data_IF_689330611743
#
_entry.id   IF_689330611743
#
_cell.length_a   1.000
_cell.length_b   1.000
_cell.length_c   1.000
_cell.angle_alpha   90.00
_cell.angle_beta   90.00
_cell.angle_gamma   90.00
#
_symmetry.space_group_name_H-M   'P 1'
#
loop_
_entity.id
_entity.type
_entity.pdbx_description
1 polymer ?
#
# COMPACT_ATOMS: atom_id res chain seq x y z
N UNK A 1 8.87 -6.59 13.33
CA UNK A 1 9.69 -5.17 12.97
C UNK A 1 10.93 -4.68 12.89
N UNK A 2 11.17 -4.49 11.73
CA UNK A 2 12.78 -4.15 11.32
C UNK A 2 12.39 -2.58 11.03
N UNK A 3 12.86 -1.52 12.62
CA UNK A 3 12.69 -0.67 12.76
C UNK A 3 13.45 0.16 12.25
N UNK A 4 13.42 0.90 11.20
CA UNK A 4 14.61 1.65 10.00
C UNK A 4 15.24 2.64 11.40
N UNK A 5 16.20 1.84 11.67
CA UNK A 5 17.18 3.11 12.56
C UNK A 5 17.67 4.46 11.99
N UNK A 6 16.65 5.48 11.80
CA UNK A 6 16.85 6.74 11.39
C UNK A 6 18.25 6.95 11.98
N UNK A 7 19.60 7.02 11.51
CA UNK A 7 20.19 8.09 11.75
C UNK A 7 20.07 9.11 12.29
N UNK A 8 20.48 8.53 13.68
CA UNK A 8 20.03 9.64 14.51
C UNK A 8 21.14 11.14 14.30
N UNK A 9 21.11 12.35 14.38
CA UNK A 9 21.18 13.57 14.19
C UNK A 9 21.87 13.77 15.44
N UNK A 10 22.99 13.09 15.76
CA UNK A 10 23.90 13.24 17.41
C UNK A 10 24.62 12.11 17.56
N UNK A 11 25.45 11.89 17.85
CA UNK A 11 26.67 11.31 18.85
C UNK A 11 26.55 9.44 19.06
N UNK A 12 25.86 9.18 18.72
CA UNK A 12 25.33 7.60 19.55
C UNK A 12 25.62 6.37 18.05
N UNK A 13 25.90 7.08 16.97
CA UNK A 13 26.64 5.91 16.05
C UNK A 13 27.76 6.71 15.25
N UNK A 14 28.59 5.84 14.38
CA UNK A 14 29.32 5.98 13.76
C UNK A 14 28.94 6.78 12.62
N UNK A 15 29.23 8.38 12.06
CA UNK A 15 28.96 8.34 10.33
C UNK A 15 29.70 7.36 9.87
N UNK A 16 28.55 6.71 8.46
CA UNK A 16 28.94 6.16 7.23
C UNK A 16 28.93 7.28 6.20
N UNK A 17 28.27 8.30 6.06
CA UNK A 17 28.91 9.60 5.03
C UNK A 17 29.00 10.43 5.96
N UNK A 18 30.49 10.85 6.35
CA UNK A 18 30.59 11.86 7.12
C UNK A 18 30.56 13.03 6.73
N UNK A 19 30.03 14.43 6.84
CA UNK A 19 30.12 15.66 6.38
C UNK A 19 30.49 16.60 7.66
N UNK A 20 31.34 17.62 7.74
CA UNK A 20 30.94 19.10 8.47
C UNK A 20 30.14 19.78 8.06
N UNK A 21 30.08 20.53 9.14
CA UNK A 21 29.18 21.34 9.24
C UNK A 21 29.82 22.68 9.73
N UNK A 22 29.23 24.08 8.95
CA UNK A 22 29.62 24.94 9.43
C UNK A 22 29.97 25.68 10.94
N UNK A 23 29.55 24.66 11.69
CA UNK A 23 29.46 24.65 13.42
C UNK A 23 31.50 23.61 13.39
N UNK A 24 31.89 23.28 12.52
CA UNK A 24 33.40 22.31 12.56
C UNK A 24 33.09 21.15 13.17
N UNK A 25 31.48 20.72 13.77
CA UNK A 25 31.65 19.31 13.67
C UNK A 25 31.01 18.25 12.43
N UNK A 26 31.42 16.73 12.50
CA UNK A 26 30.85 15.86 11.54
C UNK A 26 29.25 15.50 12.24
N UNK A 27 28.89 15.08 11.19
CA UNK A 27 27.44 14.71 11.21
C UNK A 27 27.43 13.29 9.70
N UNK A 28 26.53 12.37 10.46
CA UNK A 28 26.37 11.45 8.80
C UNK A 28 25.39 12.81 8.12
N UNK A 29 25.97 12.56 6.35
CA UNK A 29 25.21 13.00 5.42
C UNK A 29 23.68 13.36 5.34
N UNK A 30 22.66 12.00 5.18
CA UNK A 30 21.58 11.99 5.11
C UNK A 30 20.41 12.42 6.38
N UNK A 31 21.33 12.52 7.64
CA UNK A 31 20.68 12.62 8.48
C UNK A 31 20.82 14.45 9.09
N UNK A 32 22.10 14.64 8.79
CA UNK A 32 21.69 16.48 8.69
C UNK A 32 21.08 16.94 7.64
N UNK A 33 21.23 16.66 6.52
CA UNK A 33 20.40 17.33 5.32
C UNK A 33 19.06 16.84 5.68
N UNK A 34 18.35 15.72 5.97
CA UNK A 34 16.99 16.04 6.95
C UNK A 34 16.59 17.00 7.97
N UNK A 35 17.63 16.89 8.48
CA UNK A 35 17.45 18.22 9.52
C UNK A 35 17.33 19.40 9.01
N UNK A 36 17.95 19.79 8.28
CA UNK A 36 17.83 21.22 7.42
C UNK A 36 16.37 21.27 6.54
N UNK A 37 16.08 20.65 5.99
CA UNK A 37 15.25 20.09 5.06
C UNK A 37 13.76 20.47 6.05
N UNK A 38 13.61 19.90 7.46
CA UNK A 38 12.44 19.69 8.16
C UNK A 38 12.31 20.90 8.87
N UNK A 39 13.86 21.79 8.90
CA UNK A 39 13.73 23.81 9.48
C UNK A 39 12.79 24.19 8.65
N UNK A 40 13.67 24.31 7.30
CA UNK A 40 13.68 25.27 6.27
C UNK A 40 12.03 24.91 6.06
N UNK A 41 11.30 23.46 5.94
CA UNK A 41 9.80 23.07 5.65
C UNK A 41 8.74 23.93 6.83
N UNK A 42 9.85 24.79 8.16
CA UNK A 42 8.83 25.06 9.31
C UNK A 42 9.23 26.49 9.03
N UNK A 43 10.03 26.97 8.14
CA UNK A 43 10.46 28.69 8.30
C UNK A 43 11.27 28.61 9.49
N UNK A 44 12.38 27.48 9.89
CA UNK A 44 12.87 27.97 11.51
C UNK A 44 14.59 28.25 10.59
N UNK A 45 15.53 28.81 11.50
CA UNK A 45 16.78 29.13 10.89
C UNK A 45 17.62 27.98 11.46
N UNK A 46 18.38 27.83 10.41
CA UNK A 46 19.35 26.42 10.17
C UNK A 46 20.29 26.53 12.02
N UNK A 47 20.17 25.65 12.80
CA UNK A 47 21.00 25.07 13.55
C UNK A 47 21.19 23.91 14.14
N UNK A 48 22.08 24.13 15.11
CA UNK A 48 22.76 23.04 15.29
C UNK A 48 22.12 21.85 15.92
N UNK A 49 21.90 20.68 15.65
CA UNK A 49 21.12 19.42 16.09
C UNK A 49 21.60 19.21 17.57
N UNK A 50 22.26 19.25 17.64
CA UNK A 50 23.21 19.36 19.17
C UNK A 50 23.35 20.19 19.91
N UNK A 51 24.04 21.40 19.47
CA UNK A 51 23.91 22.65 20.65
C UNK A 51 22.65 23.48 21.15
N UNK A 52 21.69 23.33 19.56
CA UNK A 52 20.69 24.76 19.19
C UNK A 52 21.01 25.50 18.69
N UNK A 53 22.45 26.06 18.63
CA UNK A 53 22.47 27.01 18.25
C UNK A 53 22.56 27.45 16.22
N UNK A 54 22.40 28.55 16.55
CA UNK A 54 22.42 28.55 14.89
C UNK A 54 23.84 28.65 13.92
N UNK A 55 23.69 27.77 13.14
CA UNK A 55 24.74 27.30 12.12
C UNK A 55 24.32 27.75 10.67
N UNK A 56 25.31 28.12 9.75
CA UNK A 56 24.94 27.99 8.29
C UNK A 56 24.82 26.63 7.72
N UNK A 57 24.24 26.89 6.23
CA UNK A 57 23.55 25.45 5.68
C UNK A 57 24.94 24.85 4.51
N UNK A 58 26.01 25.56 5.21
CA UNK A 58 26.78 24.46 3.61
C UNK A 58 27.54 23.11 4.55
N UNK A 59 27.63 21.69 3.77
CA UNK A 59 27.92 21.14 4.66
C UNK A 59 29.45 20.52 3.90
N UNK A 60 30.88 20.30 4.25
CA UNK A 60 31.84 19.49 3.46
C UNK A 60 32.16 17.92 3.87
N UNK A 61 32.28 17.34 2.61
CA UNK A 61 32.14 16.08 2.92
C UNK A 61 34.01 15.39 3.24
N UNK A 62 33.66 15.07 4.81
CA UNK A 62 35.00 14.53 5.16
C UNK A 62 35.32 13.16 5.13
N UNK A 63 35.41 12.29 3.40
CA UNK A 63 35.98 10.89 4.08
C UNK A 63 36.87 10.40 4.75
N UNK A 64 37.37 10.97 4.67
CA UNK A 64 39.03 10.54 5.81
C UNK A 64 38.35 10.12 7.21
N UNK A 65 37.63 10.74 7.70
CA UNK A 65 37.02 10.65 8.45
C UNK A 65 36.24 9.44 8.71
N UNK A 66 35.60 8.22 8.07
CA UNK A 66 35.51 7.35 7.65
C UNK A 66 36.66 6.25 7.61
N UNK A 67 38.19 6.32 6.64
CA UNK A 67 38.66 5.65 6.96
C UNK A 67 39.53 5.31 8.51
N UNK A 68 39.58 6.71 9.19
CA UNK A 68 39.93 6.65 10.38
C UNK A 68 39.16 5.96 11.01
N UNK A 69 37.80 5.96 11.14
CA UNK A 69 36.94 4.98 11.83
C UNK A 69 37.11 3.51 11.44
N UNK A 70 37.48 3.15 10.26
CA UNK A 70 37.69 2.17 10.11
C UNK A 70 39.19 1.30 10.79
N UNK A 71 39.96 1.92 10.59
CA UNK A 71 41.74 2.02 11.47
C UNK A 71 41.36 2.08 13.11
N UNK A 72 40.32 2.72 13.58
CA UNK A 72 40.45 2.53 14.83
C UNK A 72 39.53 1.21 15.65
N UNK A 73 38.85 0.58 14.23
CA UNK A 73 38.07 -0.49 14.59
C UNK A 73 38.90 -1.58 14.52
N UNK A 74 39.93 -1.53 13.39
CA UNK A 74 41.00 -2.38 13.00
C UNK A 74 41.85 -2.86 14.11
N UNK A 75 42.59 -1.30 14.68
CA UNK A 75 43.07 -1.61 15.80
C UNK A 75 42.31 -1.53 17.47
N UNK A 76 41.42 -1.96 17.43
CA UNK A 76 40.44 -2.42 18.23
C UNK A 76 40.49 -1.09 19.28
N UNK A 77 40.48 -0.06 18.72
CA UNK A 77 40.00 1.05 19.72
C UNK A 77 38.52 1.33 19.75
N UNK A 78 37.53 0.71 18.82
CA UNK A 78 36.11 1.23 18.98
C UNK A 78 36.03 -0.46 18.82
N UNK A 79 34.92 -1.11 19.96
CA UNK A 79 34.48 -1.99 20.32
C UNK A 79 33.32 -1.59 21.03
N UNK A 80 32.50 -3.25 21.26
CA UNK A 80 31.09 -3.40 21.95
C UNK A 80 30.56 -3.08 20.56
N UNK A 81 28.50 -2.47 21.33
CA UNK A 81 28.23 -1.94 20.68
C UNK A 81 28.37 -0.90 19.35
N UNK A 82 28.90 -0.13 19.54
CA UNK A 82 29.50 0.98 18.60
C UNK A 82 29.90 0.07 17.40
N UNK A 83 30.57 -0.93 17.71
CA UNK A 83 31.39 -2.12 16.55
C UNK A 83 30.44 -3.22 15.89
N UNK A 84 29.20 -3.25 16.58
CA UNK A 84 27.85 -4.30 15.90
C UNK A 84 27.24 -3.63 15.02
N UNK A 85 27.15 -2.13 15.79
CA UNK A 85 26.02 -0.81 14.56
C UNK A 85 26.90 -0.83 13.38
N UNK A 86 28.14 -0.52 13.72
CA UNK A 86 28.93 -0.02 12.65
C UNK A 86 28.63 -1.49 11.44
N UNK A 87 29.22 -2.43 11.81
CA UNK A 87 29.13 -4.02 10.77
C UNK A 87 27.84 -4.14 10.36
N UNK A 88 26.77 -3.86 11.52
CA UNK A 88 25.54 -4.17 10.76
C UNK A 88 25.35 -2.72 9.14
N UNK A 89 25.53 -1.86 9.75
CA UNK A 89 25.64 -0.89 8.75
C UNK A 89 26.88 -0.86 7.50
N UNK A 90 27.65 -1.68 7.63
CA UNK A 90 28.70 -2.54 6.63
C UNK A 90 28.26 -3.08 5.79
N UNK A 91 27.06 -3.74 6.33
CA UNK A 91 26.16 -5.30 5.82
C UNK A 91 25.39 -4.56 4.87
N UNK A 92 24.59 -3.91 5.69
CA UNK A 92 23.65 -3.19 5.54
C UNK A 92 23.51 -2.58 3.44
N UNK A 93 24.96 -1.92 3.33
CA UNK A 93 25.55 -1.38 2.42
C UNK A 93 26.00 -2.37 1.47
N UNK A 94 26.84 -2.63 2.11
CA UNK A 94 26.90 -4.06 1.16
C UNK A 94 25.68 -5.05 0.06
N UNK A 95 24.77 -5.79 1.19
CA UNK A 95 23.38 -5.72 0.30
C UNK A 95 22.62 -4.70 -0.55
N UNK A 96 22.68 -3.58 -0.59
CA UNK A 96 21.87 -2.54 -0.97
C UNK A 96 22.54 -2.80 -2.86
N UNK A 97 24.37 -2.69 -2.35
CA UNK A 97 25.01 -2.36 -3.91
C UNK A 97 24.80 -4.01 -4.43
N UNK A 98 24.66 -4.78 -3.33
CA UNK A 98 24.64 -6.09 -4.29
C UNK A 98 23.21 -6.69 -5.29
N UNK A 99 22.35 -5.86 -4.11
CA UNK A 99 20.98 -5.78 -5.02
C UNK A 99 20.89 -4.72 -6.04
N UNK A 100 21.42 -3.55 -5.98
CA UNK A 100 21.05 -2.80 -6.86
C UNK A 100 22.60 -3.23 -8.19
N UNK A 101 23.21 -3.84 -7.93
CA UNK A 101 24.08 -4.84 -9.26
C UNK A 101 22.82 -6.06 -9.78
N UNK A 102 22.46 -6.82 -9.22
CA UNK A 102 21.46 -8.04 -9.80
C UNK A 102 20.45 -6.85 -10.51
N UNK A 103 19.97 -6.12 -9.98
CA UNK A 103 18.85 -5.20 -10.66
C UNK A 103 19.37 -4.86 -11.82
N UNK A 104 20.54 -4.15 -12.26
CA UNK A 104 21.26 -3.70 -13.05
C UNK A 104 21.60 -5.10 -14.27
N UNK A 105 21.86 -5.92 -13.75
CA UNK A 105 21.88 -7.23 -14.75
C UNK A 105 20.44 -7.67 -15.01
N UNK A 106 19.61 -7.07 -14.94
CA UNK A 106 18.42 -7.66 -15.51
C UNK A 106 17.30 -8.54 -14.35
N UNK A 107 17.83 -9.10 -13.13
CA UNK A 107 17.06 -9.54 -12.94
C UNK A 107 15.74 -8.82 -12.20
N UNK A 108 14.37 -9.50 -12.59
CA UNK A 108 13.18 -8.92 -12.73
C UNK A 108 13.02 -9.35 -10.72
N UNK A 109 12.94 -10.01 -10.16
CA UNK A 109 13.09 -10.27 -8.69
C UNK A 109 14.03 -8.79 -8.26
N UNK A 110 14.85 -9.06 -8.23
CA UNK A 110 16.02 -7.65 -7.57
C UNK A 110 15.73 -6.58 -7.96
N UNK A 111 15.20 -6.17 -8.83
CA UNK A 111 14.31 -4.60 -9.73
C UNK A 111 13.02 -4.26 -8.61
N UNK A 112 12.41 -5.54 -8.60
CA UNK A 112 10.91 -5.66 -7.70
C UNK A 112 11.45 -4.85 -6.11
N UNK A 113 12.68 -5.92 -5.44
CA UNK A 113 12.99 -5.56 -4.66
C UNK A 113 13.74 -4.24 -3.76
N UNK A 114 14.40 -4.04 -4.95
CA UNK A 114 15.13 -2.71 -4.77
C UNK A 114 13.61 -1.21 -5.04
N UNK A 115 12.59 -2.02 -5.91
CA UNK A 115 11.36 -0.54 -5.65
C UNK A 115 10.70 -0.77 -4.33
N UNK A 116 10.58 -1.81 -3.50
CA UNK A 116 9.98 -2.03 -2.33
C UNK A 116 10.79 -1.27 -1.73
N UNK A 117 12.12 -1.59 -1.40
CA UNK A 117 12.93 -0.60 -0.09
C UNK A 117 13.24 0.49 -0.59
N UNK A 118 13.10 1.20 -1.54
CA UNK A 118 12.22 2.84 -2.16
C UNK A 118 11.48 2.67 -1.43
N UNK A 119 10.33 2.41 -1.82
CA UNK A 119 9.03 2.35 -1.54
C UNK A 119 8.59 2.45 0.39
N UNK A 120 9.53 2.20 0.99
CA UNK A 120 9.44 1.79 2.55
C UNK A 120 10.20 2.59 3.33
N UNK A 121 11.58 2.86 2.76
CA UNK A 121 12.78 3.26 3.15
C UNK A 121 13.64 2.47 4.10
N UNK A 122 13.71 1.46 3.34
CA UNK A 122 14.68 0.29 4.44
C UNK A 122 15.97 -0.68 3.89
N UNK A 123 17.02 -1.20 4.13
CA UNK A 123 17.80 -1.97 3.77
C UNK A 123 18.83 -0.78 3.23
N UNK A 124 18.54 0.80 3.73
CA UNK A 124 20.01 1.61 3.65
C UNK A 124 19.54 2.07 2.31
N UNK A 125 17.94 2.16 1.76
CA UNK A 125 17.67 2.56 0.84
C UNK A 125 16.80 3.84 1.27
N UNK A 126 17.02 5.25 1.37
CA UNK A 126 15.96 6.64 1.62
C UNK A 126 14.69 5.79 0.82
N UNK A 127 13.55 6.67 1.94
CA UNK A 127 11.98 6.56 1.12
C UNK A 127 12.26 7.72 0.18
N UNK A 128 11.67 6.88 -0.90
CA UNK A 128 11.39 7.80 -2.09
C UNK A 128 10.13 7.11 -3.11
N UNK A 129 8.70 7.00 -3.09
CA UNK A 129 8.19 6.90 -3.82
C UNK A 129 8.30 7.12 -5.36
N UNK A 130 8.74 8.24 -5.56
CA UNK A 130 9.30 7.79 -7.26
C UNK A 130 9.83 7.26 -7.55
N UNK A 131 11.22 7.17 -6.94
CA UNK A 131 12.00 6.23 -7.52
C UNK A 131 11.47 4.46 -7.70
N UNK A 132 11.19 4.30 -6.35
CA UNK A 132 9.81 2.70 -6.40
C UNK A 132 8.71 2.68 -7.37
N UNK A 133 8.21 4.22 -7.91
CA UNK A 133 7.83 3.83 -8.81
C UNK A 133 8.36 3.85 -10.36
N UNK A 134 9.70 4.45 -10.55
CA UNK A 134 10.17 4.01 -12.01
C UNK A 134 10.82 2.88 -11.89
N UNK A 135 11.07 2.09 -10.33
CA UNK A 135 11.87 0.66 -10.20
C UNK A 135 10.67 -0.22 -10.51
N UNK A 136 9.63 -0.06 -10.34
CA UNK A 136 8.49 -1.17 -10.08
C UNK A 136 8.24 -1.34 -12.19
N UNK A 137 8.45 0.01 -12.60
CA UNK A 137 8.16 -0.03 -13.89
C UNK A 137 9.33 -0.59 -14.80
N UNK A 138 10.61 -0.55 -14.34
CA UNK A 138 11.61 -1.87 -15.12
C UNK A 138 11.31 -3.00 -14.66
N UNK A 139 10.89 -3.42 -13.39
CA UNK A 139 10.36 -4.88 -12.79
C UNK A 139 9.53 -5.02 -13.81
N UNK A 140 8.40 -4.75 -14.16
CA UNK A 140 7.44 -4.74 -15.18
C UNK A 140 7.15 -4.46 -16.30
N UNK A 141 8.74 -4.07 -16.77
CA UNK A 141 9.07 -4.24 -18.26
C UNK A 141 9.62 -5.98 -18.36
N UNK A 142 10.19 -6.33 -17.33
CA UNK A 142 11.25 -7.20 -17.04
C UNK A 142 10.32 -8.41 -16.76
N UNK A 143 8.58 -8.58 -16.94
CA UNK A 143 7.75 -9.24 -16.49
C UNK A 143 7.68 -9.81 -15.40
N UNK A 144 7.89 -8.97 -14.24
CA UNK A 144 7.40 -9.51 -12.62
C UNK A 144 5.75 -8.60 -12.54
N UNK A 145 5.07 -10.12 -12.79
CA UNK A 145 3.67 -9.93 -12.08
C UNK A 145 3.71 -8.96 -11.13
N UNK A 146 4.10 -9.41 -9.62
CA UNK A 146 4.44 -8.53 -8.75
C UNK A 146 4.36 -6.91 -8.83
N UNK A 147 5.59 -6.38 -9.66
CA UNK A 147 5.69 -5.05 -9.75
C UNK A 147 4.41 -4.58 -10.49
N UNK A 148 3.78 -5.31 -11.36
CA UNK A 148 2.83 -4.70 -12.18
C UNK A 148 1.79 -4.39 -10.95
N UNK A 149 1.19 -5.30 -10.16
CA UNK A 149 0.20 -5.35 -9.32
C UNK A 149 0.57 -4.17 -8.67
N UNK A 150 1.72 -3.29 -8.03
CA UNK A 150 2.31 -2.47 -7.20
C UNK A 150 2.54 -1.07 -8.07
N UNK A 151 2.54 -1.00 -9.64
CA UNK A 151 2.13 -0.08 -10.21
C UNK A 151 1.03 0.43 -10.44
N UNK A 152 -0.36 -0.57 -10.70
CA UNK A 152 -1.61 -0.60 -10.51
C UNK A 152 -1.56 0.28 -9.22
N UNK A 153 -1.46 -0.20 -8.50
CA UNK A 153 -1.66 0.45 -7.04
C UNK A 153 -1.29 2.10 -6.57
N UNK A 154 -0.05 2.30 -7.18
CA UNK A 154 0.43 3.74 -7.43
C UNK A 154 0.26 4.38 -8.20
N UNK A 155 -0.61 3.91 -9.18
CA UNK A 155 -1.14 4.91 -9.90
C UNK A 155 -2.57 5.00 -9.56
N UNK A 156 -3.57 4.10 -9.18
CA UNK A 156 -4.63 4.30 -8.55
C UNK A 156 -4.80 5.42 -7.01
N UNK A 157 -3.47 5.54 -6.85
CA UNK A 157 -3.07 5.90 -5.53
C UNK A 157 -2.44 7.63 -5.31
N UNK A 158 -1.59 7.52 -6.44
CA UNK A 158 -0.67 8.68 -6.59
C UNK A 158 0.06 8.39 -5.84
N UNK A 159 0.85 7.65 -5.89
CA UNK A 159 2.19 7.12 -5.26
C UNK A 159 3.44 7.59 -6.28
N UNK A 160 4.20 8.68 -5.82
CA UNK A 160 5.31 8.59 -6.58
C UNK A 160 4.83 9.48 -8.18
N UNK A 161 3.63 9.39 -8.44
CA UNK A 161 3.30 9.32 -9.90
C UNK A 161 1.88 10.14 -9.83
N UNK A 162 1.73 10.87 -10.90
CA UNK A 162 0.21 11.56 -10.91
C UNK A 162 -0.74 10.79 -10.95
N UNK A 163 -2.04 10.91 -10.34
CA UNK A 163 -3.16 9.70 -9.75
C UNK A 163 -3.62 9.23 -11.05
N UNK A 164 -3.62 8.38 -11.48
CA UNK A 164 -5.09 7.57 -12.57
C UNK A 164 -5.33 6.03 -12.26
N UNK A 165 -6.97 6.36 -12.18
CA UNK A 165 -7.74 5.51 -11.52
C UNK A 165 -7.52 4.62 -12.71
N UNK A 166 -8.26 4.89 -14.05
CA UNK A 166 -8.43 4.14 -14.80
C UNK A 166 -7.08 3.52 -15.95
N UNK A 167 -6.32 4.24 -15.39
CA UNK A 167 -4.70 3.35 -15.62
C UNK A 167 -4.08 2.04 -14.54
N UNK A 168 -4.43 2.80 -13.56
CA UNK A 168 -4.14 2.17 -12.08
C UNK A 168 -5.02 0.83 -12.33
N UNK A 169 -5.85 0.35 -12.25
CA UNK A 169 -7.30 -0.53 -12.64
C UNK A 169 -7.01 -1.44 -13.45
N UNK A 170 -6.34 -0.84 -14.95
CA UNK A 170 -6.38 -1.74 -16.30
C UNK A 170 -4.89 -2.40 -15.76
N UNK A 171 -3.83 -1.90 -14.52
CA UNK A 171 -2.32 -2.64 -14.24
C UNK A 171 -2.68 -3.83 -13.53
N UNK A 172 -3.43 -3.10 -12.39
CA UNK A 172 -4.23 -4.18 -11.79
C UNK A 172 -4.89 -5.55 -11.83
N UNK A 173 -5.92 -5.03 -12.89
CA UNK A 173 -6.63 -6.34 -13.93
C UNK A 173 -5.60 -6.99 -14.37
N UNK A 174 -4.63 -6.52 -15.01
CA UNK A 174 -3.56 -7.37 -15.50
C UNK A 174 -2.88 -8.22 -15.09
N UNK A 175 -2.08 -7.76 -13.66
CA UNK A 175 -1.67 -8.45 -12.59
C UNK A 175 -2.56 -9.59 -12.20
N UNK A 176 -3.99 -9.48 -11.80
CA UNK A 176 -4.70 -10.55 -11.27
C UNK A 176 -5.09 -11.90 -12.54
N UNK A 177 -5.20 -10.88 -13.71
CA UNK A 177 -5.15 -12.47 -14.54
C UNK A 177 -4.13 -13.39 -14.76
N UNK A 178 -2.73 -12.73 -14.83
CA UNK A 178 -1.84 -13.09 -14.36
C UNK A 178 -1.06 -13.86 -12.92
N UNK A 179 -2.29 -13.85 -12.27
CA UNK A 179 -2.09 -14.96 -11.03
C UNK A 179 -1.46 -14.25 -9.66
N UNK A 180 -1.58 -13.04 -9.88
CA UNK A 180 -0.98 -12.18 -8.97
C UNK A 180 -2.70 -12.07 -7.77
N UNK A 181 -2.26 -12.56 -6.57
CA UNK A 181 -3.11 -12.55 -5.02
C UNK A 181 -3.27 -11.47 -4.67
N UNK A 182 -2.93 -10.42 -4.59
CA UNK A 182 -3.17 -8.82 -4.14
C UNK A 182 -3.34 -8.59 -5.12
N UNK A 183 -3.28 -8.16 -6.50
CA UNK A 183 -4.14 -7.74 -7.37
C UNK A 183 -5.91 -8.39 -7.32
N UNK A 184 -5.71 -9.46 -7.78
CA UNK A 184 -7.45 -10.28 -7.39
C UNK A 184 -8.01 -9.98 -6.06
N UNK A 185 -7.34 -9.60 -5.44
CA UNK A 185 -7.78 -8.88 -3.93
C UNK A 185 -8.22 -7.49 -4.00
N UNK A 186 -6.82 -6.86 -4.91
CA UNK A 186 -7.54 -5.13 -5.16
C UNK A 186 -8.58 -5.03 -5.82
N UNK A 187 -9.07 -6.27 -6.54
CA UNK A 187 -9.79 -6.02 -7.39
C UNK A 187 -10.99 -6.25 -7.41
N UNK A 188 -11.19 -7.40 -6.48
CA UNK A 188 -12.45 -7.70 -5.88
C UNK A 188 -13.22 -6.39 -4.50
N UNK A 189 -12.11 -5.92 -3.97
CA UNK A 189 -12.76 -4.86 -3.21
C UNK A 189 -12.90 -3.65 -4.12
N UNK A 190 -12.22 -3.21 -5.25
CA UNK A 190 -12.85 -2.46 -6.03
C UNK A 190 -14.37 -2.57 -6.43
N UNK A 191 -14.65 -3.93 -6.97
CA UNK A 191 -15.58 -4.16 -7.42
C UNK A 191 -16.93 -4.28 -6.50
N UNK A 192 -16.68 -4.31 -4.94
CA UNK A 192 -17.07 -4.55 -4.14
C UNK A 192 -17.65 -3.20 -3.81
N UNK A 193 -17.33 -2.13 -3.85
CA UNK A 193 -17.01 -0.76 -3.58
C UNK A 193 -17.59 0.30 -4.79
N UNK A 194 -17.51 -0.17 -6.25
CA UNK A 194 -17.89 0.60 -7.16
C UNK A 194 -16.35 1.93 -7.25
N UNK A 195 -15.50 1.49 -6.89
CA UNK A 195 -14.05 2.65 -6.65
C UNK A 195 -12.99 2.07 -7.84
N UNK A 196 -11.96 3.08 -7.86
CA UNK A 196 -11.07 2.96 -8.99
C UNK A 196 -11.36 2.95 -11.05
N UNK A 197 -12.81 3.66 -10.59
CA UNK A 197 -13.52 3.84 -11.73
C UNK A 197 -14.03 2.58 -12.40
N UNK A 198 -14.10 1.37 -11.77
CA UNK A 198 -14.80 0.55 -11.82
C UNK A 198 -16.52 0.54 -10.88
N UNK A 199 -17.55 -0.22 -11.80
CA UNK A 199 -18.48 -0.39 -11.41
C UNK A 199 -18.87 -1.46 -9.83
N UNK A 200 -19.81 -0.66 -9.07
CA UNK A 200 -20.00 -2.08 -8.21
C UNK A 200 -20.38 -3.00 -8.89
N UNK A 201 -20.34 -4.48 -8.73
CA UNK A 201 -20.71 -5.53 -8.95
C UNK A 201 -20.30 -6.72 -8.53
N UNK A 202 -21.49 -7.44 -7.19
CA UNK A 202 -21.11 -8.19 -6.17
C UNK A 202 -20.16 -9.55 -7.21
N UNK A 203 -20.75 -10.23 -8.33
CA UNK A 203 -20.58 -11.53 -8.89
C UNK A 203 -18.94 -11.54 -9.11
N UNK A 204 -18.73 -9.75 -9.37
CA UNK A 204 -17.03 -9.84 -10.00
C UNK A 204 -16.10 -9.85 -9.00
N UNK A 205 -17.28 -8.58 -7.64
CA UNK A 205 -16.35 -9.06 -6.70
C UNK A 205 -15.94 -10.58 -5.55
N UNK A 206 -16.95 -11.30 -5.72
CA UNK A 206 -16.64 -12.65 -5.07
C UNK A 206 -15.99 -13.43 -6.13
N UNK A 207 -15.93 -13.40 -7.44
CA UNK A 207 -14.71 -14.07 -8.40
C UNK A 207 -13.78 -13.48 -8.37
N UNK A 208 -13.06 -12.62 -8.04
CA UNK A 208 -11.69 -11.92 -7.57
C UNK A 208 -11.27 -12.10 -6.26
N UNK A 209 -12.62 -12.29 -5.09
CA UNK A 209 -12.08 -12.92 -3.92
C UNK A 209 -11.64 -13.77 -3.83
N UNK A 210 -12.42 -14.88 -4.75
CA UNK A 210 -12.29 -16.48 -4.52
C UNK A 210 -10.61 -17.04 -5.16
N UNK A 211 -10.52 -16.05 -6.39
CA UNK A 211 -9.27 -16.55 -6.81
C UNK A 211 -8.26 -15.91 -6.71
N UNK A 212 -8.32 -14.60 -5.59
CA UNK A 212 -7.30 -14.17 -4.88
C UNK A 212 -6.85 -15.38 -3.09
N UNK A 213 -7.93 -15.74 -3.07
CA UNK A 213 -7.27 -17.21 -1.77
C UNK A 213 -7.34 -18.06 -2.38
N UNK A 214 -7.53 -18.87 -3.17
CA UNK A 214 -7.00 -20.01 -3.91
C UNK A 214 -5.39 -19.98 -4.56
N UNK A 215 -5.56 -21.08 -5.49
CA UNK A 215 -4.20 -21.23 -6.70
C UNK A 215 -3.90 -19.94 -7.49
N UNK A 216 -3.54 -18.77 -6.68
CA UNK A 216 -2.43 -17.95 -7.47
C UNK A 216 -0.90 -18.41 -7.56
N UNK A 217 -0.38 -18.08 -9.06
CA UNK A 217 0.95 -17.95 -9.29
C UNK A 217 1.94 -16.82 -8.56
N UNK A 218 1.33 -16.24 -7.69
CA UNK A 218 2.16 -15.43 -7.59
C UNK A 218 1.55 -14.32 -6.14
N UNK A 219 2.01 -15.31 -4.88
CA UNK A 219 1.58 -14.61 -3.35
C UNK A 219 2.77 -13.89 -2.86
N UNK A 220 1.68 -12.47 -2.54
CA UNK A 220 2.16 -11.28 -2.05
C UNK A 220 1.35 -10.61 -0.97
N UNK A 221 0.18 -11.45 -0.74
CA UNK A 221 -0.75 -10.38 0.30
C UNK A 221 -0.21 -10.93 1.82
N UNK A 222 -0.31 -9.93 2.86
CA UNK A 222 0.22 -10.57 4.10
C UNK A 222 -1.03 -11.02 4.78
N UNK A 223 -0.67 -11.91 6.07
CA UNK A 223 -2.01 -12.79 6.44
C UNK A 223 -3.03 -11.65 6.83
N UNK A 224 -3.04 -10.28 7.14
CA UNK A 224 -3.78 -9.79 7.30
C UNK A 224 -5.01 -9.11 6.42
N UNK A 225 -3.98 -9.02 4.91
CA UNK A 225 -5.01 -8.84 3.76
C UNK A 225 -5.55 -10.23 3.41
N UNK A 226 -5.14 -11.40 3.67
CA UNK A 226 -5.89 -12.65 3.54
C UNK A 226 -7.29 -12.91 4.70
N UNK A 227 -6.72 -12.37 5.48
CA UNK A 227 -8.30 -12.41 6.66
C UNK A 227 -9.24 -11.45 6.24
N UNK A 228 -9.14 -10.06 5.70
CA UNK A 228 -9.88 -9.43 5.29
C UNK A 228 -10.33 -9.49 4.06
N UNK A 229 -9.78 -10.27 3.30
CA UNK A 229 -10.60 -11.14 1.81
C UNK A 229 -11.50 -12.29 2.04
N UNK A 230 -10.88 -12.68 3.24
CA UNK A 230 -12.31 -13.88 3.73
C UNK A 230 -13.39 -13.26 4.20
N UNK A 231 -13.06 -11.99 5.39
CA UNK A 231 -14.63 -11.68 5.93
C UNK A 231 -14.93 -10.78 4.57
N UNK A 232 -14.38 -10.13 3.93
CA UNK A 232 -15.32 -8.96 2.60
C UNK A 232 -16.36 -10.30 1.47
N UNK A 233 -15.77 -11.75 1.40
CA UNK A 233 -16.50 -12.91 1.18
C UNK A 233 -17.34 -13.44 2.01
N UNK A 234 -17.30 -12.88 2.67
CA UNK A 234 -18.28 -13.92 4.03
C UNK A 234 -19.62 -12.68 4.12
N UNK A 235 -19.25 -11.40 3.57
CA UNK A 235 -20.38 -10.26 3.92
C UNK A 235 -20.47 -10.24 2.58
N UNK A 236 -20.34 -10.66 1.40
CA UNK A 236 -20.84 -10.03 0.37
C UNK A 236 -21.53 -12.26 0.15
N UNK A 237 -21.36 -12.88 0.24
CA UNK A 237 -22.28 -14.16 0.33
C UNK A 237 -23.38 -14.14 1.17
N UNK A 238 -23.54 -13.39 2.67
CA UNK A 238 -24.43 -12.97 3.18
C UNK A 238 -25.41 -11.85 2.86
N UNK A 239 -25.31 -10.94 1.95
CA UNK A 239 -26.25 -9.73 1.19
C UNK A 239 -26.88 -10.70 -0.16
N UNK A 240 -25.86 -11.90 -0.83
CA UNK A 240 -26.40 -12.56 -1.72
C UNK A 240 -27.37 -13.71 -1.22
N UNK A 241 -27.51 -13.89 0.00
CA UNK A 241 -28.47 -15.20 0.86
C UNK A 241 -29.69 -14.36 1.20
N UNK A 242 -29.66 -13.11 1.38
CA UNK A 242 -30.67 -12.51 1.29
C UNK A 242 -31.61 -12.42 0.27
N UNK A 243 -32.85 -13.52 0.28
CA UNK A 243 -33.73 -13.77 -1.43
C UNK A 243 -34.47 -12.76 -1.29
N UNK A 244 -34.33 -12.34 -2.55
CA UNK A 244 -35.57 -11.57 -3.68
C UNK A 244 -36.68 -11.30 -3.13
N UNK A 245 -36.79 -12.64 -2.07
CA UNK A 245 -38.23 -12.95 -1.65
C UNK A 245 -39.18 -11.90 -0.60
N UNK A 246 -38.17 -10.94 0.02
CA UNK A 246 -39.33 -10.27 0.85
C UNK A 246 -39.88 -9.08 0.29
N UNK A 247 -39.37 -8.47 -1.48
CA UNK A 247 -39.95 -8.38 -2.13
C UNK A 247 -41.20 -8.87 -2.59
N UNK A 248 -40.97 -10.08 -3.18
CA UNK A 248 -42.00 -11.10 -4.09
C UNK A 248 -43.09 -11.17 -3.23
N UNK A 249 -42.76 -11.51 -1.55
CA UNK A 249 -43.81 -12.02 -0.42
C UNK A 249 -44.82 -10.58 -0.27
N UNK A 250 -44.36 -9.71 0.03
CA UNK A 250 -45.08 -8.16 0.31
C UNK A 250 -45.53 -7.84 -0.99
N UNK A 251 -45.33 -8.44 -2.48
CA UNK A 251 -46.16 -7.89 -3.53
C UNK A 251 -47.29 -9.22 -3.47
N UNK A 252 -47.11 -10.21 -3.59
CA UNK A 252 -47.89 -11.47 -3.37
C UNK A 252 -49.08 -11.03 -2.31
N UNK A 253 -48.68 -10.46 -1.27
CA UNK A 253 -49.33 -10.07 -0.01
C UNK A 253 -50.11 -9.10 -0.12
N UNK A 254 -50.22 -8.13 -1.04
CA UNK A 254 -50.63 -7.07 -1.38
C UNK A 254 -51.52 -7.49 -2.67
N UNK A 255 -51.11 -8.28 -3.51
CA UNK A 255 -52.23 -8.97 -4.28
C UNK A 255 -53.22 -9.25 -4.23
N UNK A 256 -53.34 -10.29 -2.91
CA UNK A 256 -54.27 -11.17 -2.05
C UNK A 256 -54.96 -10.28 -1.42
N UNK A 257 -54.53 -9.49 -0.80
CA UNK A 257 -55.75 -8.82 -0.49
C UNK A 257 -56.57 -7.54 -1.27
N UNK A 258 -55.72 -6.96 -2.38
CA UNK A 258 -56.61 -6.65 -3.02
C UNK A 258 -57.75 -7.71 -4.06
N UNK A 259 -57.41 -8.92 -4.41
CA UNK A 259 -58.16 -9.36 -4.78
C UNK A 259 -59.30 -9.79 -3.84
N UNK A 260 -58.94 -9.91 -2.34
CA UNK A 260 -59.98 -10.30 -1.75
C UNK A 260 -61.39 -9.48 -0.90
N UNK A 261 -60.56 -7.72 -1.37
CA UNK A 261 -61.35 -6.84 -1.23
C UNK A 261 -62.59 -6.72 -2.26
N UNK A 262 -61.64 -7.28 -4.07
CA UNK A 262 -62.62 -7.03 -5.13
C UNK A 262 -63.80 -7.85 -4.84
N UNK A 263 -63.34 -8.70 -4.14
CA UNK A 263 -64.13 -9.74 -4.15
C UNK A 263 -65.75 -9.96 -3.30
N UNK A 264 -64.97 -8.69 -1.79
CA UNK A 264 -66.10 -8.56 -1.03
C UNK A 264 -66.72 -7.41 -1.66
N UNK A 265 -66.40 -6.56 -2.28
CA UNK A 265 -67.48 -5.46 -2.96
C UNK A 265 -68.50 -6.28 -3.97
N UNK A 266 -68.13 -7.37 -4.70
CA UNK A 266 -69.03 -7.54 -5.47
C UNK A 266 -70.08 -8.69 -4.87
N UNK A 267 -69.39 -9.05 -3.52
CA UNK A 267 -70.96 -9.75 -3.01
C UNK A 267 -72.37 -8.75 -2.48
N UNK A 268 -71.28 -7.57 -2.03
CA UNK A 268 -72.22 -6.44 -1.39
C UNK A 268 -73.19 -6.14 -2.77
N UNK A 269 -72.44 -5.63 -3.87
CA UNK A 269 -73.33 -5.21 -4.93
C UNK A 269 -74.04 -6.40 -5.46
N UNK A 270 -74.23 -7.18 -5.68
CA UNK A 270 -74.63 -8.09 -5.69
C UNK A 270 -76.05 -8.27 -4.53
N UNK A 271 -75.98 -8.47 -2.98
CA UNK A 271 -76.93 -8.09 -2.56
C UNK A 271 -77.94 -6.79 -2.62
N UNK A 272 -76.71 -6.05 -3.07
CA UNK A 272 -77.67 -4.44 -3.17
C UNK A 272 -78.61 -4.22 -4.39
N UNK A 273 -78.21 -5.44 -5.24
CA UNK A 273 -78.79 -5.45 -6.47
C UNK A 273 -80.21 -6.71 -6.36
N UNK A 274 -79.93 -7.22 -5.58
CA UNK A 274 -81.28 -7.80 -5.03
C UNK A 274 -82.22 -7.17 -4.19
N UNK A 275 -81.81 -6.49 -3.06
CA UNK A 275 -82.85 -5.26 -2.27
C UNK A 275 -83.47 -4.51 -3.22
N UNK A 276 -82.67 -4.00 -3.88
CA UNK A 276 -83.46 -2.91 -5.08
C UNK A 276 -84.49 -3.88 -6.58
N UNK A 277 -84.18 -4.61 -6.53
CA UNK A 277 -85.07 -5.72 -7.37
C UNK A 277 -85.97 -6.24 -7.07
N UNK A 278 -86.23 -6.41 -5.67
CA UNK A 278 -87.64 -6.60 -4.33
C UNK A 278 -88.07 -8.17 -4.72
N UNK A 279 -86.98 -8.90 -4.70
CA UNK A 279 -87.11 -10.55 -4.80
C UNK A 279 -86.07 -10.96 -3.41
N UNK A 280 -87.57 -11.19 -2.65
CA UNK A 280 -87.79 -11.98 -1.55
C UNK A 280 -88.45 -13.17 -1.50
#
# INVERSE_FOLDING_TARGET
MAGVRKCSVGVRELPWVPVTAQDGRTYEKEAIETHFKTLQGKGLPIKSPITNEPMGGNLLPVPHIKSLIETLIDNKAIQGDTLEAWNEKVQEQKTKKDLLQKANEGSRRAMFKVAQHYAAGSNGFGEDAKLAFKWYKKAHAAGNVKATSFLGDALVNGKGVRKSRRLGSLYITQAATAGSDFAAYSLGKAFATGSWSLPENEDEAIFWLRKCLGDCAHFHMTKDMKKKAQGLLEELRRTTIRPRTLIHHNLTILILQSITKISALCVLAFHLRCFHEGVF
#
